data_IF_290769191126
#
_entry.id   IF_290769191126
#
_cell.length_a   1.000
_cell.length_b   1.000
_cell.length_c   1.000
_cell.angle_alpha   90.00
_cell.angle_beta   90.00
_cell.angle_gamma   90.00
#
_symmetry.space_group_name_H-M   'P 1'
#
loop_
_entity.id
_entity.type
_entity.pdbx_description
1 polymer ?
#
# COMPACT_ATOMS: atom_id res chain seq x y z
N UNK A 1 -38.44 38.03 46.74
CA UNK A 1 -39.08 36.91 46.76
C UNK A 1 -37.94 36.08 47.84
N UNK A 2 -37.66 36.01 49.02
CA UNK A 2 -37.31 34.93 49.53
C UNK A 2 -37.50 33.55 50.00
N UNK A 3 -37.24 32.70 48.64
CA UNK A 3 -37.54 31.08 48.77
C UNK A 3 -37.17 30.21 50.31
N UNK A 4 -38.14 30.37 50.65
CA UNK A 4 -38.58 29.78 52.29
C UNK A 4 -37.32 28.68 51.73
N UNK A 5 -36.24 28.40 52.67
CA UNK A 5 -35.92 26.77 52.31
C UNK A 5 -36.22 26.13 52.87
N UNK A 6 -37.16 24.95 52.22
CA UNK A 6 -38.13 23.52 52.99
C UNK A 6 -36.97 22.95 54.00
N UNK A 7 -36.73 23.22 54.91
CA UNK A 7 -36.54 21.85 55.63
C UNK A 7 -36.57 20.69 56.05
N UNK A 8 -35.94 19.62 55.18
CA UNK A 8 -35.83 18.52 55.63
C UNK A 8 -36.11 17.64 56.34
N UNK A 9 -37.36 17.50 56.66
CA UNK A 9 -38.64 17.19 57.93
C UNK A 9 -37.85 15.45 58.01
N UNK A 10 -37.08 14.93 56.96
CA UNK A 10 -36.48 13.14 57.24
C UNK A 10 -35.23 13.08 56.65
N UNK A 11 -34.65 14.50 56.73
CA UNK A 11 -33.35 14.36 56.96
C UNK A 11 -32.22 13.36 55.78
N UNK A 12 -33.29 13.68 54.65
CA UNK A 12 -33.01 12.80 53.56
C UNK A 12 -32.05 13.37 52.89
N UNK A 13 -31.52 14.89 52.45
CA UNK A 13 -30.91 15.19 51.94
C UNK A 13 -29.37 15.24 52.51
N UNK A 14 -29.20 14.77 53.45
CA UNK A 14 -28.14 14.19 54.00
C UNK A 14 -27.50 12.97 53.29
N UNK A 15 -28.04 12.10 52.95
CA UNK A 15 -28.12 10.70 51.69
C UNK A 15 -27.67 11.01 50.81
N UNK A 16 -28.19 12.30 50.41
CA UNK A 16 -27.64 12.58 48.65
C UNK A 16 -26.35 13.18 49.03
N UNK A 17 -25.47 12.52 47.78
CA UNK A 17 -24.04 13.27 47.67
C UNK A 17 -24.05 14.19 47.12
N UNK A 18 -23.13 15.35 47.82
CA UNK A 18 -23.29 16.74 47.40
C UNK A 18 -22.67 16.82 46.13
N UNK A 19 -23.54 18.41 45.73
CA UNK A 19 -22.85 18.47 44.31
C UNK A 19 -21.47 18.19 44.06
N UNK A 20 -20.55 18.57 44.90
CA UNK A 20 -19.03 18.82 44.87
C UNK A 20 -18.69 17.27 44.42
N UNK A 21 -19.28 16.15 45.13
CA UNK A 21 -18.68 14.67 44.93
C UNK A 21 -19.31 14.77 43.84
N UNK A 22 -21.07 14.54 43.44
CA UNK A 22 -21.67 14.27 42.14
C UNK A 22 -20.44 14.94 41.04
N UNK A 23 -19.72 16.24 40.78
CA UNK A 23 -19.21 16.59 39.77
C UNK A 23 -17.72 16.07 40.06
N UNK A 24 -17.30 15.94 40.54
CA UNK A 24 -15.79 15.23 40.96
C UNK A 24 -15.76 13.47 40.42
N UNK A 25 -17.04 12.91 40.49
CA UNK A 25 -17.28 11.28 39.90
C UNK A 25 -17.69 11.64 38.76
N UNK A 26 -18.09 12.46 37.91
CA UNK A 26 -18.40 12.74 36.79
C UNK A 26 -17.52 13.07 35.68
N UNK A 27 -16.61 13.51 36.47
CA UNK A 27 -14.97 14.79 35.95
C UNK A 27 -14.07 13.47 36.08
N UNK A 28 -14.08 12.02 36.67
CA UNK A 28 -13.74 11.29 36.96
C UNK A 28 -13.39 10.19 35.65
N UNK A 29 -15.16 9.92 35.45
CA UNK A 29 -16.01 8.82 34.40
C UNK A 29 -15.52 9.73 33.18
N UNK A 30 -15.55 10.90 32.92
CA UNK A 30 -14.90 11.46 31.75
C UNK A 30 -13.41 11.49 31.01
N UNK A 31 -12.85 11.65 32.36
CA UNK A 31 -11.35 11.38 32.23
C UNK A 31 -11.03 9.76 32.01
N UNK A 32 -12.07 8.90 32.20
CA UNK A 32 -11.84 7.39 32.48
C UNK A 32 -12.56 7.16 31.23
N UNK A 33 -13.12 7.47 30.47
CA UNK A 33 -13.69 7.08 29.18
C UNK A 33 -12.93 8.41 27.85
N UNK A 34 -12.28 9.27 28.11
CA UNK A 34 -11.34 9.75 27.33
C UNK A 34 -9.86 8.92 27.12
N UNK A 35 -9.78 8.81 28.30
CA UNK A 35 -8.45 7.48 28.77
C UNK A 35 -8.75 6.27 27.66
N UNK A 36 -10.24 5.82 27.57
CA UNK A 36 -10.34 4.52 26.72
C UNK A 36 -10.58 4.48 25.46
N UNK A 37 -11.04 5.93 24.98
CA UNK A 37 -11.06 6.10 23.61
C UNK A 37 -9.64 6.43 22.89
N UNK A 38 -8.75 7.18 23.79
CA UNK A 38 -7.36 7.23 23.52
C UNK A 38 -6.80 6.12 23.07
N UNK A 39 -7.00 5.08 24.51
CA UNK A 39 -6.14 3.40 23.72
C UNK A 39 -7.07 2.89 22.88
N UNK A 40 -8.05 3.04 22.37
CA UNK A 40 -8.80 2.58 21.74
C UNK A 40 -8.69 2.43 20.09
N UNK A 41 -8.39 3.72 20.06
CA UNK A 41 -7.96 4.85 18.97
C UNK A 41 -6.23 4.53 18.56
N UNK A 42 -5.79 4.30 19.73
CA UNK A 42 -4.17 3.80 19.57
C UNK A 42 -3.77 2.05 19.53
N UNK A 43 -4.88 1.44 19.51
CA UNK A 43 -5.24 0.15 19.42
C UNK A 43 -5.10 0.15 17.65
N UNK A 44 -6.51 0.90 17.17
CA UNK A 44 -6.81 0.75 15.95
C UNK A 44 -5.55 1.19 15.23
N UNK A 45 -5.12 2.26 15.67
CA UNK A 45 -3.42 2.91 14.56
C UNK A 45 -2.75 2.04 14.39
N UNK A 46 -2.32 0.91 15.61
CA UNK A 46 -1.29 0.02 15.53
C UNK A 46 -1.85 -1.46 14.57
N UNK A 47 -3.00 -1.63 14.83
CA UNK A 47 -3.65 -2.78 13.68
C UNK A 47 -3.82 -2.76 12.25
N UNK A 48 -3.99 -1.17 11.82
CA UNK A 48 -3.87 -0.66 10.81
C UNK A 48 -2.18 -0.84 10.56
N UNK A 49 -1.25 -0.07 11.01
CA UNK A 49 0.14 -0.38 10.78
C UNK A 49 0.78 -2.12 10.30
N UNK A 50 0.14 -3.28 10.93
CA UNK A 50 0.12 -4.66 11.43
C UNK A 50 -0.54 -5.46 9.97
N UNK A 51 -1.31 -4.17 9.69
CA UNK A 51 -2.25 -5.17 8.42
C UNK A 51 -1.55 -4.39 7.12
N UNK A 52 -0.81 -3.36 6.89
CA UNK A 52 0.09 -2.50 6.30
C UNK A 52 1.45 -3.68 6.08
N UNK A 53 1.69 -4.19 7.47
CA UNK A 53 3.49 -4.43 7.48
C UNK A 53 2.86 -6.17 7.08
N UNK A 54 1.61 -6.55 7.36
CA UNK A 54 1.05 -8.16 6.69
C UNK A 54 1.13 -7.86 5.08
N UNK A 55 0.31 -6.98 4.63
CA UNK A 55 0.19 -6.94 3.17
C UNK A 55 1.34 -6.94 2.33
N UNK A 56 2.71 -5.95 3.19
CA UNK A 56 4.29 -5.46 2.38
C UNK A 56 4.59 -7.28 2.23
N UNK A 57 4.59 -7.85 3.29
CA UNK A 57 4.94 -9.42 3.48
C UNK A 57 4.38 -10.22 2.43
N UNK A 58 3.36 -9.99 2.46
CA UNK A 58 2.46 -11.20 1.35
C UNK A 58 3.19 -10.60 -0.28
N UNK A 59 3.36 -9.21 -0.26
CA UNK A 59 3.70 -9.14 -1.77
C UNK A 59 5.41 -9.19 -1.63
N UNK A 60 6.04 -9.14 -0.77
CA UNK A 60 7.21 -9.72 -0.67
C UNK A 60 7.44 -11.30 -1.13
N UNK A 61 6.71 -12.17 -0.60
CA UNK A 61 6.50 -13.73 -0.86
C UNK A 61 6.03 -14.02 -2.24
N UNK A 62 5.42 -13.08 -2.80
CA UNK A 62 4.66 -13.34 -3.81
C UNK A 62 5.78 -13.23 -5.08
N UNK A 63 6.49 -12.37 -4.78
CA UNK A 63 7.76 -11.81 -5.75
C UNK A 63 8.67 -13.18 -5.45
N UNK A 64 8.62 -13.86 -4.69
CA UNK A 64 9.55 -14.70 -4.46
C UNK A 64 9.23 -16.04 -5.52
N UNK A 65 7.72 -16.09 -5.22
CA UNK A 65 8.14 -16.92 -6.74
C UNK A 65 7.82 -16.68 -8.18
N UNK A 66 8.53 -15.54 -8.24
CA UNK A 66 8.38 -14.72 -9.76
C UNK A 66 9.65 -15.98 -10.22
N UNK A 67 10.66 -16.47 -9.76
CA UNK A 67 11.95 -16.44 -10.20
C UNK A 67 11.61 -18.14 -9.92
N UNK A 68 10.66 -18.73 -9.56
CA UNK A 68 10.54 -20.11 -9.83
C UNK A 68 10.17 -20.37 -11.04
N UNK A 69 10.84 -21.28 -12.18
CA UNK A 69 10.93 -21.45 -13.09
C UNK A 69 9.77 -22.62 -13.52
N UNK A 70 9.18 -23.33 -12.69
CA UNK A 70 8.13 -24.14 -13.00
C UNK A 70 6.89 -23.13 -12.73
N UNK A 71 6.94 -22.05 -12.62
CA UNK A 71 5.65 -20.77 -12.56
C UNK A 71 5.44 -20.16 -13.67
N UNK A 72 5.40 -20.21 -14.62
CA UNK A 72 5.19 -18.87 -15.69
C UNK A 72 4.09 -18.71 -15.44
N UNK A 73 2.82 -19.19 -15.32
CA UNK A 73 1.59 -18.22 -14.95
C UNK A 73 1.29 -17.93 -13.72
N UNK A 74 2.29 -17.51 -12.87
CA UNK A 74 2.37 -16.64 -11.79
C UNK A 74 2.93 -15.19 -12.00
N UNK A 75 3.54 -14.98 -13.20
CA UNK A 75 4.06 -13.76 -13.45
C UNK A 75 3.28 -12.11 -13.84
N UNK A 76 2.35 -12.95 -14.43
CA UNK A 76 1.25 -11.53 -14.79
C UNK A 76 0.70 -11.16 -13.42
N UNK A 77 -0.23 -11.97 -12.80
CA UNK A 77 -0.83 -11.76 -11.44
C UNK A 77 0.38 -11.11 -10.48
N UNK A 78 1.51 -11.38 -10.34
CA UNK A 78 2.44 -10.87 -9.59
C UNK A 78 2.94 -9.56 -9.83
N UNK A 79 2.66 -9.12 -11.41
CA UNK A 79 3.14 -8.23 -12.32
C UNK A 79 2.18 -7.20 -11.76
N UNK A 80 0.74 -7.62 -12.13
CA UNK A 80 -0.31 -6.91 -11.52
C UNK A 80 -0.61 -6.57 -10.25
N UNK A 81 -0.05 -7.23 -9.71
CA UNK A 81 -0.76 -6.97 -8.02
C UNK A 81 0.63 -6.02 -7.13
N UNK A 82 1.73 -6.41 -7.50
CA UNK A 82 2.65 -5.10 -7.35
C UNK A 82 2.58 -3.45 -8.02
N UNK A 83 1.95 -3.75 -9.29
CA UNK A 83 1.72 -2.17 -9.83
C UNK A 83 0.58 -1.79 -8.91
N UNK A 84 -0.44 -1.93 -8.34
CA UNK A 84 -1.65 -1.86 -7.92
C UNK A 84 -1.46 -1.48 -6.26
N UNK A 85 -0.23 -2.22 -5.80
CA UNK A 85 0.01 -2.37 -4.01
C UNK A 85 0.97 -0.61 -4.32
N UNK A 86 1.56 -0.91 -5.41
CA UNK A 86 2.56 0.72 -6.04
C UNK A 86 2.03 1.72 -6.06
N UNK A 87 0.71 1.95 -6.82
CA UNK A 87 -0.32 2.46 -6.80
C UNK A 87 -0.47 3.25 -5.66
N UNK A 88 -1.10 2.57 -4.70
CA UNK A 88 -1.86 3.00 -3.56
C UNK A 88 -0.41 3.41 -2.43
N UNK A 89 1.05 2.96 -2.85
CA UNK A 89 1.80 3.63 -1.45
C UNK A 89 1.78 4.64 -1.06
N UNK A 90 1.50 5.79 -1.47
CA UNK A 90 1.08 6.72 -1.00
C UNK A 90 0.00 6.54 0.63
N UNK A 91 -0.59 5.34 0.73
CA UNK A 91 -1.19 5.59 1.83
C UNK A 91 -0.45 4.46 3.06
N UNK A 92 1.10 4.12 3.09
CA UNK A 92 1.90 3.60 3.68
C UNK A 92 2.42 4.81 4.72
N UNK A 93 3.59 4.49 5.66
CA UNK A 93 3.90 4.66 6.10
C UNK A 93 5.41 4.59 5.58
N UNK A 94 6.18 5.70 5.75
CA UNK A 94 7.43 6.06 4.84
C UNK A 94 8.35 4.92 4.73
N UNK A 95 8.64 4.43 6.35
CA UNK A 95 9.15 3.47 5.64
C UNK A 95 9.00 2.05 4.57
N UNK A 96 7.29 2.10 4.89
CA UNK A 96 6.91 0.82 4.45
C UNK A 96 6.90 1.21 2.60
N UNK A 97 6.70 2.47 2.60
CA UNK A 97 6.72 3.23 1.04
C UNK A 97 8.28 2.53 0.48
N UNK A 98 9.40 2.33 1.20
CA UNK A 98 10.76 2.28 0.48
C UNK A 98 10.82 0.81 0.43
N UNK A 99 10.15 -0.64 1.19
CA UNK A 99 9.95 -1.04 0.84
C UNK A 99 9.48 -1.75 -0.14
N UNK A 100 7.98 -1.42 -0.56
CA UNK A 100 7.36 -1.06 -1.71
C UNK A 100 8.06 -0.94 -2.87
N UNK A 101 8.58 0.37 -2.87
CA UNK A 101 9.61 0.36 -3.88
C UNK A 101 10.74 -0.16 -4.40
N UNK A 102 11.22 -0.93 -3.03
CA UNK A 102 12.41 -1.79 -3.41
C UNK A 102 11.80 -3.22 -4.02
N UNK A 103 10.84 -3.82 -3.70
CA UNK A 103 10.09 -4.94 -5.15
C UNK A 103 9.87 -4.53 -5.89
N UNK A 104 9.00 -3.45 -6.24
CA UNK A 104 8.39 -2.90 -7.36
C UNK A 104 9.56 -2.38 -7.96
N UNK A 105 10.79 -1.63 -7.56
CA UNK A 105 11.46 -1.70 -9.00
C UNK A 105 12.52 -3.00 -9.26
N UNK A 106 12.51 -4.13 -8.00
CA UNK A 106 12.80 -5.72 -8.52
C UNK A 106 11.93 -5.87 -9.66
N UNK A 107 10.99 -5.93 -9.60
CA UNK A 107 9.88 -6.99 -10.38
C UNK A 107 10.31 -5.83 -11.73
N UNK A 108 10.28 -4.62 -12.04
CA UNK A 108 10.61 -3.67 -13.30
C UNK A 108 11.81 -4.08 -14.11
N UNK A 109 12.91 -4.69 -13.51
CA UNK A 109 14.21 -5.30 -13.64
C UNK A 109 13.65 -6.41 -13.95
N UNK A 110 12.79 -7.07 -13.33
CA UNK A 110 13.00 -8.76 -14.33
C UNK A 110 11.99 -8.78 -15.28
N UNK A 111 10.67 -7.88 -15.42
CA UNK A 111 10.11 -6.92 -16.59
C UNK A 111 10.79 -7.03 -17.75
N UNK A 112 11.95 -5.80 -17.58
CA UNK A 112 13.34 -5.75 -18.57
C UNK A 112 14.30 -6.49 -19.23
N UNK A 113 14.67 -7.17 -18.14
CA UNK A 113 15.12 -8.90 -18.90
C UNK A 113 14.72 -9.68 -19.84
N UNK A 114 13.29 -9.86 -19.12
CA UNK A 114 12.53 -10.40 -19.77
C UNK A 114 12.11 -9.88 -21.30
N UNK A 115 12.09 -8.74 -21.67
CA UNK A 115 11.71 -8.07 -23.12
C UNK A 115 12.97 -8.40 -23.45
N UNK A 116 14.19 -7.81 -23.30
CA UNK A 116 15.41 -7.52 -23.69
C UNK A 116 15.89 -9.31 -24.06
N UNK A 117 15.82 -10.76 -23.46
CA UNK A 117 15.49 -12.30 -23.84
C UNK A 117 14.76 -12.39 -25.09
N UNK A 118 13.16 -11.68 -24.58
CA UNK A 118 12.14 -11.79 -25.85
C UNK A 118 12.85 -11.41 -27.17
N UNK A 119 13.33 -10.08 -27.44
CA UNK A 119 13.91 -9.32 -28.10
C UNK A 119 15.19 -9.94 -29.03
N UNK A 120 15.90 -10.69 -28.13
CA UNK A 120 17.09 -11.20 -28.51
C UNK A 120 16.73 -12.87 -29.23
N UNK A 121 15.77 -13.66 -28.20
CA UNK A 121 15.44 -14.58 -29.20
C UNK A 121 14.41 -14.45 -30.38
N UNK A 122 13.39 -13.60 -30.51
CA UNK A 122 13.10 -12.87 -32.08
C UNK A 122 14.17 -12.51 -32.66
N UNK A 123 15.42 -11.92 -32.19
CA UNK A 123 16.09 -11.69 -33.05
C UNK A 123 17.45 -12.60 -33.64
N UNK A 124 17.42 -13.77 -32.85
CA UNK A 124 17.82 -15.20 -33.49
C UNK A 124 17.05 -16.01 -34.49
N UNK A 125 15.69 -15.93 -34.14
CA UNK A 125 14.86 -16.81 -35.17
C UNK A 125 14.41 -16.18 -36.49
N UNK A 126 15.27 -15.06 -37.29
CA UNK A 126 15.08 -13.55 -38.26
C UNK A 126 15.39 -14.76 -38.90
N UNK A 127 14.58 -14.70 -40.07
CA UNK A 127 15.34 -15.10 -41.66
C UNK A 127 16.19 -14.25 -42.30
N UNK A 128 17.24 -14.80 -42.85
CA UNK A 128 18.05 -14.22 -44.02
C UNK A 128 17.15 -12.78 -44.79
N UNK A 129 15.74 -13.26 -45.02
CA UNK A 129 15.04 -12.18 -45.97
C UNK A 129 14.61 -11.35 -44.93
N UNK A 130 14.05 -11.45 -43.93
CA UNK A 130 13.53 -10.08 -43.09
C UNK A 130 14.32 -9.65 -42.37
N UNK A 131 15.69 -9.98 -42.23
CA UNK A 131 16.84 -9.06 -41.97
C UNK A 131 17.36 -8.00 -43.62
N UNK A 132 17.33 -8.72 -44.60
CA UNK A 132 16.91 -7.71 -45.59
C UNK A 132 15.97 -6.91 -46.09
N UNK A 133 14.71 -7.56 -45.72
CA UNK A 133 13.46 -6.44 -45.69
C UNK A 133 13.88 -5.55 -44.57
N UNK A 134 14.27 -5.92 -43.42
CA UNK A 134 14.23 -4.39 -42.49
C UNK A 134 15.74 -3.61 -42.86
N UNK A 135 16.85 -3.89 -43.56
CA UNK A 135 17.50 -3.37 -44.10
C UNK A 135 17.07 -1.92 -45.49
N UNK A 136 16.63 -3.07 -46.09
CA UNK A 136 15.67 -2.00 -47.54
C UNK A 136 14.71 -1.09 -46.61
N UNK A 137 13.79 -1.31 -45.94
CA UNK A 137 12.92 -0.77 -45.45
C UNK A 137 13.11 0.69 -44.69
N UNK A 138 14.01 0.59 -44.69
CA UNK A 138 14.83 2.07 -43.86
C UNK A 138 15.69 3.03 -44.91
N UNK A 139 15.81 2.26 -46.31
CA UNK A 139 16.79 2.80 -47.51
C UNK A 139 16.17 3.55 -48.12
N UNK A 140 16.15 5.05 -48.82
CA UNK A 140 15.62 5.55 -49.83
C UNK A 140 15.72 5.39 -51.23
N UNK A 141 15.42 4.56 -51.52
CA UNK A 141 15.74 4.03 -53.08
C UNK A 141 15.67 4.98 -54.28
N UNK A 142 16.68 5.51 -54.54
CA UNK A 142 17.30 6.84 -55.25
C UNK A 142 16.85 5.97 -56.94
N UNK A 143 16.26 6.57 -57.26
CA UNK A 143 16.07 5.89 -58.66
C UNK A 143 17.15 5.73 -60.09
N UNK A 144 17.88 7.02 -59.16
CA UNK A 144 19.28 7.49 -60.71
C UNK A 144 20.26 7.28 -60.03
N UNK A 145 21.16 6.59 -58.88
CA UNK A 145 22.40 6.28 -58.64
C UNK A 145 22.19 5.19 -57.52
N UNK A 146 22.56 4.66 -57.55
CA UNK A 146 24.00 3.39 -56.57
C UNK A 146 23.39 3.85 -54.97
N UNK A 147 22.49 2.64 -54.20
CA UNK A 147 22.60 2.02 -52.65
C UNK A 147 23.68 2.93 -52.17
N UNK A 148 23.58 4.10 -51.26
CA UNK A 148 24.40 4.89 -50.53
C UNK A 148 23.59 4.34 -49.35
N UNK A 149 24.60 4.07 -48.45
CA UNK A 149 24.57 3.21 -46.96
C UNK A 149 24.30 4.20 -45.96
#
# INVERSE_FOLDING_TARGET
>A
EEEEEEEDIFGLDSLLPSKRKQEEEARKMAAMAARAEARAAAKAAALLDQRRDALIRAVEEAFGFYNVTTKNWTRVPVDMLVAKVHEVRAKFAPGQRDRLQKVYNRVKEQQTRRRQVAQQEAARDRSAFETAQSKYAGMDISIRKAVAG
#
